data_IF_018453770027
#
_entry.id   IF_018453770027
#
_cell.length_a   1.000
_cell.length_b   1.000
_cell.length_c   1.000
_cell.angle_alpha   90.00
_cell.angle_beta   90.00
_cell.angle_gamma   90.00
#
_symmetry.space_group_name_H-M   'P 1'
#
loop_
_entity.id
_entity.type
_entity.pdbx_description
1 polymer ?
#
# COMPACT_ATOMS: atom_id res chain seq x y z
N UNK A 1 -1.73 -24.36 21.76
CA UNK A 1 -2.57 -25.49 21.23
C UNK A 1 -4.33 -25.40 20.91
N UNK A 2 -4.51 -24.70 19.69
CA UNK A 2 -5.81 -24.52 19.54
C UNK A 2 -6.61 -25.57 19.91
N UNK A 3 -7.64 -25.15 21.03
CA UNK A 3 -8.98 -26.18 20.82
C UNK A 3 -9.76 -26.60 19.59
N UNK A 4 -9.44 -27.71 19.38
CA UNK A 4 -10.55 -28.29 18.31
C UNK A 4 -12.11 -28.27 18.81
N UNK A 5 -12.82 -27.38 18.01
CA UNK A 5 -14.20 -27.05 18.05
C UNK A 5 -14.40 -28.31 18.10
N UNK A 6 -16.06 -28.95 18.95
CA UNK A 6 -16.17 -30.16 19.05
C UNK A 6 -17.18 -30.37 18.01
N UNK A 7 -17.35 -30.94 17.16
CA UNK A 7 -18.18 -31.09 16.45
C UNK A 7 -19.38 -31.88 16.90
N UNK A 8 -20.70 -30.81 16.46
CA UNK A 8 -22.11 -31.31 17.04
C UNK A 8 -22.60 -32.39 16.23
N UNK A 9 -22.85 -33.67 16.51
CA UNK A 9 -23.30 -34.76 15.92
C UNK A 9 -25.02 -34.62 15.92
N UNK A 10 -25.41 -34.81 14.85
CA UNK A 10 -26.83 -34.89 15.01
C UNK A 10 -26.96 -35.68 13.64
N UNK A 11 -27.83 -36.97 13.49
CA UNK A 11 -28.02 -37.97 13.08
C UNK A 11 -26.69 -38.44 12.09
N UNK A 12 -25.59 -38.66 12.67
CA UNK A 12 -24.40 -39.35 12.26
C UNK A 12 -23.76 -38.59 11.38
N UNK A 13 -24.40 -36.81 11.18
CA UNK A 13 -23.90 -36.18 10.06
C UNK A 13 -22.63 -35.28 11.08
N UNK A 14 -21.29 -34.89 10.71
CA UNK A 14 -20.94 -34.03 11.60
C UNK A 14 -21.01 -32.60 10.87
N UNK A 15 -21.76 -31.78 11.80
CA UNK A 15 -22.43 -30.24 11.09
C UNK A 15 -21.26 -29.49 11.75
N UNK A 16 -20.56 -28.33 11.24
CA UNK A 16 -19.41 -27.37 11.89
C UNK A 16 -20.35 -26.06 12.40
N UNK A 17 -20.21 -25.40 12.83
CA UNK A 17 -20.74 -24.14 13.52
C UNK A 17 -20.14 -23.10 12.67
N UNK A 18 -21.22 -22.37 12.29
CA UNK A 18 -20.61 -21.14 11.55
C UNK A 18 -20.15 -19.94 12.03
N UNK A 19 -20.38 -19.74 13.52
CA UNK A 19 -20.10 -18.46 14.21
C UNK A 19 -18.15 -19.22 14.65
N UNK A 20 -18.07 -20.23 15.25
CA UNK A 20 -17.03 -20.66 15.12
C UNK A 20 -16.13 -20.64 14.18
N UNK A 21 -16.51 -20.93 12.97
CA UNK A 21 -15.55 -20.88 11.43
C UNK A 21 -15.33 -19.52 11.41
N UNK A 22 -16.64 -18.43 11.54
CA UNK A 22 -16.21 -17.19 11.33
C UNK A 22 -15.25 -16.43 12.90
N UNK A 23 -15.20 -16.80 14.43
CA UNK A 23 -14.22 -16.63 14.93
C UNK A 23 -12.87 -16.74 14.66
N UNK A 24 -12.78 -18.43 14.16
CA UNK A 24 -11.49 -18.78 13.81
C UNK A 24 -10.70 -17.48 12.62
N UNK A 25 -11.75 -17.82 11.54
CA UNK A 25 -11.30 -16.36 10.40
C UNK A 25 -10.89 -15.47 11.09
N UNK A 26 -11.15 -14.71 11.73
CA UNK A 26 -11.36 -13.47 12.44
C UNK A 26 -9.82 -13.82 13.43
N UNK A 27 -9.23 -14.44 14.41
CA UNK A 27 -8.14 -14.78 14.84
C UNK A 27 -7.20 -15.19 13.75
N UNK A 28 -7.26 -16.06 12.36
CA UNK A 28 -6.09 -15.46 11.23
C UNK A 28 -6.36 -13.92 10.84
N UNK A 29 -6.92 -13.71 10.80
CA UNK A 29 -7.27 -12.38 10.28
C UNK A 29 -6.18 -11.24 11.33
N UNK A 30 -6.78 -11.05 12.53
CA UNK A 30 -5.92 -10.79 13.71
C UNK A 30 -4.50 -10.86 13.87
N UNK A 31 -4.41 -11.74 13.33
CA UNK A 31 -3.08 -12.48 13.40
C UNK A 31 -1.94 -12.04 12.17
N UNK A 32 -2.54 -12.18 11.10
CA UNK A 32 -1.63 -12.30 10.21
C UNK A 32 -2.25 -11.16 8.98
N UNK A 33 -3.42 -10.62 9.26
CA UNK A 33 -3.38 -9.16 8.09
C UNK A 33 -2.23 -8.02 8.64
N UNK A 34 -1.54 -7.31 7.67
CA UNK A 34 -0.48 -6.34 7.78
C UNK A 34 -1.03 -4.91 7.49
N UNK A 35 -2.30 -5.20 6.54
CA UNK A 35 -2.81 -3.83 6.19
C UNK A 35 -3.48 -2.72 7.65
N UNK A 36 -3.52 -1.72 7.45
CA UNK A 36 -3.48 -0.94 8.74
C UNK A 36 -2.79 -1.00 9.73
N UNK A 37 -1.89 -1.76 9.84
CA UNK A 37 -1.20 -2.21 11.13
C UNK A 37 0.23 -1.53 11.44
N UNK A 38 0.60 -0.90 12.60
CA UNK A 38 2.05 0.18 12.60
C UNK A 38 2.90 -0.95 12.37
N UNK A 39 4.35 -0.17 11.50
CA UNK A 39 5.22 -1.15 10.77
C UNK A 39 6.56 -0.18 11.20
N UNK A 40 7.39 -1.01 11.21
CA UNK A 40 9.17 -0.59 11.60
C UNK A 40 9.59 -0.42 9.88
N UNK A 41 10.12 0.67 9.55
CA UNK A 41 10.76 0.33 8.33
C UNK A 41 11.87 1.16 8.72
N UNK A 42 13.14 1.06 7.86
CA UNK A 42 14.67 0.71 7.94
C UNK A 42 14.37 1.75 7.01
N UNK A 43 14.83 3.31 6.91
CA UNK A 43 14.81 4.08 5.87
C UNK A 43 16.26 4.52 5.06
N UNK A 44 16.59 4.86 4.14
CA UNK A 44 17.46 5.36 3.37
C UNK A 44 18.46 5.67 3.86
N UNK A 45 17.87 7.02 5.03
CA UNK A 45 18.55 7.84 5.43
C UNK A 45 19.14 6.92 6.96
N UNK A 46 19.08 5.81 7.21
CA UNK A 46 19.81 5.32 8.06
C UNK A 46 19.13 5.18 9.43
N UNK A 47 17.57 5.25 9.41
CA UNK A 47 16.82 5.37 10.77
C UNK A 47 15.63 4.29 11.04
N UNK A 48 15.67 3.64 11.65
CA UNK A 48 14.25 3.05 11.80
C UNK A 48 13.12 3.80 12.37
N UNK A 49 11.98 3.82 11.79
CA UNK A 49 10.79 4.76 12.02
C UNK A 49 9.43 4.04 11.84
N UNK A 50 8.53 3.93 12.97
CA UNK A 50 6.96 3.17 12.49
C UNK A 50 6.53 3.78 12.22
N UNK A 51 5.63 3.22 10.91
CA UNK A 51 4.70 3.62 9.78
C UNK A 51 3.36 3.14 10.53
N UNK A 52 2.47 4.25 10.79
CA UNK A 52 0.85 3.65 11.54
C UNK A 52 -0.04 4.16 10.22
N UNK A 53 0.23 4.61 9.15
CA UNK A 53 -1.04 4.77 7.98
C UNK A 53 -0.65 4.06 7.11
N UNK A 54 -1.90 4.40 6.18
CA UNK A 54 -1.94 3.58 4.91
C UNK A 54 -2.69 2.63 4.84
N UNK A 55 -2.73 1.73 3.56
CA UNK A 55 -3.80 0.91 3.46
C UNK A 55 -3.22 -0.26 2.70
N UNK A 56 -1.72 -0.05 3.26
CA UNK A 56 -1.03 -1.30 2.23
C UNK A 56 -0.47 -2.78 2.95
N UNK A 57 -1.35 -3.58 2.55
CA UNK A 57 -0.63 -4.84 3.28
C UNK A 57 -1.29 -5.87 2.82
N UNK A 58 -1.33 -7.00 3.79
CA UNK A 58 -2.50 -8.23 3.55
C UNK A 58 -3.66 -7.68 4.22
N UNK A 59 -4.70 -8.47 4.00
CA UNK A 59 -5.89 -8.35 4.40
C UNK A 59 -6.58 -9.44 3.77
N UNK A 60 -7.32 -10.18 4.84
CA UNK A 60 -8.26 -11.17 4.96
C UNK A 60 -9.51 -10.93 4.48
N UNK A 61 -10.18 -11.54 3.21
CA UNK A 61 -11.72 -11.33 3.33
C UNK A 61 -12.25 -12.35 4.03
N UNK A 62 -12.54 -11.77 5.13
CA UNK A 62 -13.57 -13.13 6.39
C UNK A 62 -14.65 -13.00 6.16
N UNK A 63 -15.12 -12.56 4.85
CA UNK A 63 -16.52 -13.61 4.89
C UNK A 63 -16.73 -14.65 3.86
N UNK A 64 -15.59 -14.44 2.82
CA UNK A 64 -15.44 -14.74 1.63
C UNK A 64 -14.53 -16.45 2.08
N UNK A 65 -13.78 -15.92 3.26
CA UNK A 65 -12.74 -16.63 3.66
C UNK A 65 -13.68 -18.01 4.56
N UNK A 66 -14.27 -17.42 5.52
CA UNK A 66 -15.71 -18.22 6.26
C UNK A 66 -16.48 -19.38 5.58
N UNK A 67 -16.96 -18.69 4.30
CA UNK A 67 -18.08 -19.62 3.25
C UNK A 67 -17.02 -20.49 2.30
N UNK A 68 -15.66 -20.21 2.33
CA UNK A 68 -14.57 -21.00 1.36
C UNK A 68 -14.61 -22.07 2.75
N UNK A 69 -14.22 -22.06 3.91
CA UNK A 69 -13.38 -23.07 4.90
C UNK A 69 -14.65 -24.10 5.52
N UNK A 70 -15.99 -23.66 5.50
CA UNK A 70 -17.71 -24.28 5.14
C UNK A 70 -17.34 -25.19 4.20
N UNK A 71 -17.67 -24.78 3.17
CA UNK A 71 -17.39 -25.52 1.77
C UNK A 71 -16.52 -26.97 2.13
N UNK A 72 -15.32 -26.45 2.50
CA UNK A 72 -13.98 -27.35 2.77
C UNK A 72 -14.13 -28.12 3.86
N UNK A 73 -15.35 -27.85 4.65
CA UNK A 73 -15.05 -28.66 6.04
C UNK A 73 -16.27 -29.62 5.65
N UNK A 74 -17.50 -28.75 4.75
CA UNK A 74 -18.62 -30.00 4.43
C UNK A 74 -17.94 -31.07 2.99
N UNK A 75 -17.30 -30.92 2.63
CA UNK A 75 -16.65 -31.84 1.29
C UNK A 75 -15.48 -32.98 2.12
N UNK A 76 -15.54 -32.73 3.61
CA UNK A 76 -14.66 -33.41 4.65
C UNK A 76 -12.84 -33.87 3.96
N UNK A 77 -12.55 -32.52 3.10
CA UNK A 77 -11.04 -32.62 2.73
C UNK A 77 -10.48 -31.72 3.63
N UNK A 78 -9.39 -32.63 4.06
CA UNK A 78 -7.99 -32.44 4.58
C UNK A 78 -7.22 -31.58 3.57
N UNK A 79 -6.53 -30.49 3.70
CA UNK A 79 -6.30 -29.79 2.44
C UNK A 79 -5.06 -28.24 3.09
N UNK A 80 -4.50 -28.28 2.23
CA UNK A 80 -3.45 -26.66 2.67
C UNK A 80 -3.48 -25.81 1.15
N UNK A 81 -4.46 -25.03 2.08
CA UNK A 81 -4.85 -23.90 1.15
C UNK A 81 -4.30 -22.63 1.58
N UNK A 82 -4.39 -21.22 0.10
CA UNK A 82 -4.14 -20.04 0.82
C UNK A 82 -5.53 -19.32 1.31
N UNK A 83 -5.64 -18.54 2.42
CA UNK A 83 -6.63 -17.41 2.49
C UNK A 83 -7.38 -17.07 1.12
N UNK A 84 -8.69 -16.77 1.40
CA UNK A 84 -9.35 -15.80 0.57
C UNK A 84 -9.13 -14.37 0.47
N UNK A 85 -8.09 -13.81 0.19
CA UNK A 85 -7.69 -12.04 0.27
C UNK A 85 -8.70 -10.96 -0.24
N UNK A 86 -8.96 -9.91 0.77
CA UNK A 86 -9.25 -8.82 0.43
C UNK A 86 -8.23 -7.81 -0.29
N UNK A 87 -6.67 -8.04 0.16
CA UNK A 87 -6.18 -7.50 0.05
C UNK A 87 -4.70 -8.17 -0.13
N UNK A 88 -3.66 -8.48 -1.06
CA UNK A 88 -2.67 -8.34 -1.17
C UNK A 88 -1.43 -7.74 -1.01
N UNK A 89 -0.24 -7.81 -0.62
CA UNK A 89 0.75 -7.15 -0.53
C UNK A 89 2.14 -8.11 -0.91
N UNK A 90 3.25 -7.57 -1.37
CA UNK A 90 4.63 -8.02 -2.16
C UNK A 90 5.07 -9.24 -1.56
N UNK A 91 5.13 -9.60 -0.64
CA UNK A 91 5.64 -10.58 0.08
C UNK A 91 5.07 -11.00 1.63
N UNK A 92 5.24 -12.00 2.52
CA UNK A 92 4.31 -12.75 3.66
C UNK A 92 4.63 -11.88 4.67
N UNK A 93 4.50 -11.46 5.85
CA UNK A 93 5.32 -11.08 7.04
C UNK A 93 5.32 -9.52 7.27
N UNK A 94 6.03 -8.77 8.18
CA UNK A 94 5.84 -7.18 8.53
C UNK A 94 6.59 -6.61 7.44
N UNK A 95 7.47 -7.16 6.94
CA UNK A 95 8.31 -6.18 5.50
C UNK A 95 7.61 -6.25 4.48
N UNK A 96 6.24 -6.61 4.58
CA UNK A 96 5.21 -6.79 2.88
C UNK A 96 5.52 -6.40 2.05
N UNK A 97 5.83 -4.99 2.11
CA UNK A 97 6.40 -4.17 0.66
C UNK A 97 7.62 -5.13 -0.13
N UNK A 98 8.13 -5.70 0.49
CA UNK A 98 9.10 -7.05 -0.10
C UNK A 98 10.28 -5.68 -0.46
N UNK A 99 10.92 -6.37 -2.08
CA UNK A 99 12.28 -5.87 -2.43
C UNK A 99 12.23 -4.71 -3.18
N UNK A 100 11.15 -4.43 -4.44
CA UNK A 100 10.60 -2.94 -5.08
C UNK A 100 9.80 -2.12 -4.59
N UNK A 101 9.91 -1.40 -4.38
CA UNK A 101 8.91 -0.16 -3.45
C UNK A 101 9.78 1.24 -3.94
N UNK A 102 8.97 2.37 -3.83
CA UNK A 102 9.32 3.83 -3.61
C UNK A 102 9.16 4.48 -2.18
N UNK A 103 10.27 4.55 -1.98
CA UNK A 103 10.64 5.33 -0.27
C UNK A 103 10.67 7.06 -0.95
N UNK A 104 9.96 7.67 0.45
CA UNK A 104 9.69 9.25 0.06
C UNK A 104 9.77 9.87 1.69
N UNK A 105 10.73 10.79 1.52
CA UNK A 105 10.87 11.68 2.75
C UNK A 105 10.67 12.82 2.14
N UNK A 106 9.35 13.01 3.21
CA UNK A 106 8.78 14.48 3.38
C UNK A 106 9.63 15.71 3.93
N UNK A 107 10.22 15.25 4.61
CA UNK A 107 11.52 16.32 5.15
C UNK A 107 12.89 16.49 4.05
N UNK A 108 13.12 15.46 3.80
CA UNK A 108 13.96 15.84 2.74
C UNK A 108 13.73 15.95 1.62
N UNK A 109 12.20 15.68 1.21
CA UNK A 109 11.82 16.21 -0.18
C UNK A 109 12.60 15.27 -1.11
N UNK A 110 12.83 14.13 -0.83
CA UNK A 110 13.36 13.31 -1.63
C UNK A 110 12.84 11.91 -1.52
N UNK A 111 12.99 11.13 -2.91
CA UNK A 111 12.60 9.81 -3.24
C UNK A 111 13.60 8.79 -3.77
N UNK A 112 13.50 7.78 -3.29
CA UNK A 112 14.18 6.55 -3.79
C UNK A 112 13.12 5.49 -4.82
N UNK A 113 13.70 4.85 -5.52
CA UNK A 113 12.91 3.95 -6.13
C UNK A 113 14.38 2.65 -6.32
N UNK A 114 13.62 1.85 -5.27
CA UNK A 114 14.00 0.07 -5.02
C UNK A 114 13.51 -0.33 -6.21
N UNK A 115 14.55 -1.14 -7.24
CA UNK A 115 13.75 -2.67 -7.67
C UNK A 115 14.60 -3.18 -7.87
N UNK A 116 13.95 -4.87 -6.72
CA UNK A 116 15.33 -5.93 -6.58
C UNK A 116 15.92 -5.64 -5.41
N UNK A 117 15.63 -5.16 -4.59
CA UNK A 117 16.73 -4.82 -3.40
C UNK A 117 17.62 -3.61 -3.90
N UNK A 118 17.85 -3.12 -5.40
CA UNK A 118 19.05 -2.03 -5.73
C UNK A 118 18.21 -0.47 -5.89
N UNK A 119 18.92 0.16 -5.10
CA UNK A 119 18.54 1.64 -5.70
C UNK A 119 18.50 2.20 -7.00
N UNK A 120 17.68 1.68 -7.59
CA UNK A 120 17.32 2.20 -9.10
C UNK A 120 17.54 4.05 -9.36
N UNK A 121 16.83 4.28 -8.54
CA UNK A 121 17.00 6.02 -8.30
C UNK A 121 16.80 6.78 -7.25
N UNK A 122 17.67 7.98 -7.31
CA UNK A 122 17.39 9.21 -6.14
C UNK A 122 16.80 10.01 -6.85
N UNK A 123 15.75 10.86 -5.84
CA UNK A 123 15.21 12.09 -6.71
C UNK A 123 14.61 13.20 -5.89
N UNK A 124 14.98 14.48 -5.97
CA UNK A 124 13.99 15.42 -5.44
C UNK A 124 12.93 15.91 -5.72
N UNK A 125 12.35 15.73 -4.71
CA UNK A 125 10.70 16.27 -5.42
C UNK A 125 10.36 17.65 -5.13
N UNK A 126 8.87 17.81 -4.96
CA UNK A 126 8.17 18.93 -4.18
C UNK A 126 6.71 18.12 -4.23
N UNK A 127 6.52 18.05 -2.27
CA UNK A 127 5.34 17.66 -1.98
C UNK A 127 4.08 18.50 -2.03
N UNK A 128 3.32 17.82 -1.48
CA UNK A 128 2.10 18.99 -0.53
C UNK A 128 1.98 20.34 0.04
N UNK A 129 1.79 21.03 0.11
CA UNK A 129 1.94 22.35 1.09
C UNK A 129 1.17 22.02 2.18
N UNK A 130 2.09 21.22 3.34
CA UNK A 130 1.30 21.38 4.50
C UNK A 130 0.07 22.71 5.45
N UNK A 131 1.07 23.92 5.15
CA UNK A 131 0.58 24.77 5.97
C UNK A 131 -0.95 25.57 4.65
N UNK A 132 -1.14 24.75 3.72
CA UNK A 132 -2.41 25.13 3.31
C UNK A 132 -3.46 24.06 3.39
N UNK A 133 -3.33 23.19 4.50
CA UNK A 133 -4.05 21.49 4.24
C UNK A 133 -4.17 20.95 3.25
N UNK A 134 -3.08 20.88 2.24
CA UNK A 134 -2.44 20.01 1.23
C UNK A 134 -1.37 19.23 1.42
N UNK A 135 -0.99 18.93 2.46
CA UNK A 135 -0.42 18.32 3.00
C UNK A 135 0.15 16.70 2.50
N UNK A 136 1.15 16.19 1.65
CA UNK A 136 0.96 14.96 1.28
C UNK A 136 0.88 13.55 2.10
N UNK A 137 -0.24 12.71 2.60
CA UNK A 137 -0.41 12.00 2.96
C UNK A 137 0.85 10.75 3.67
N UNK A 138 1.27 10.79 5.11
CA UNK A 138 2.05 9.79 5.49
C UNK A 138 1.51 8.62 5.40
N UNK A 139 2.40 7.51 5.23
CA UNK A 139 1.85 5.86 5.35
C UNK A 139 2.66 5.25 4.16
N UNK A 140 1.94 3.88 4.49
CA UNK A 140 2.47 3.03 3.19
C UNK A 140 0.86 2.69 2.06
N UNK A 141 1.07 2.74 1.22
CA UNK A 141 0.30 2.79 -0.04
C UNK A 141 0.32 1.78 -1.06
N UNK A 142 -0.25 1.35 -1.90
CA UNK A 142 -0.06 0.44 -2.75
C UNK A 142 -0.42 1.90 -4.26
N UNK A 143 0.41 1.45 -5.49
CA UNK A 143 0.30 2.65 -6.39
C UNK A 143 -1.47 1.49 -6.91
N UNK A 144 -2.27 2.35 -7.24
CA UNK A 144 -3.44 2.27 -7.61
C UNK A 144 -3.70 1.77 -9.05
N UNK A 145 -3.39 2.10 -9.94
CA UNK A 145 -2.65 2.31 -11.43
C UNK A 145 -1.94 2.84 -11.62
N UNK A 146 -1.50 3.22 -13.26
CA UNK A 146 -0.91 4.22 -13.91
C UNK A 146 -1.33 4.12 -15.17
N UNK A 147 -1.23 5.29 -15.27
CA UNK A 147 -1.68 6.26 -16.92
C UNK A 147 -0.51 7.03 -17.40
N UNK A 148 -0.96 6.87 -18.80
CA UNK A 148 0.34 8.18 -19.52
C UNK A 148 -0.94 9.25 -20.06
N UNK A 149 -0.33 10.90 -20.16
CA UNK A 149 -1.00 11.94 -20.64
C UNK A 149 -2.29 12.47 -19.75
N UNK A 150 -2.51 12.50 -18.22
CA UNK A 150 -3.68 12.43 -17.94
C UNK A 150 -3.99 14.42 -17.86
N UNK A 151 -5.13 14.47 -17.60
CA UNK A 151 -5.26 15.67 -16.60
C UNK A 151 -5.86 15.76 -15.48
N UNK A 152 -4.87 16.33 -14.38
CA UNK A 152 -5.30 16.72 -13.17
C UNK A 152 -5.91 17.90 -12.94
N UNK A 153 -7.23 17.50 -12.65
CA UNK A 153 -8.53 18.55 -12.38
C UNK A 153 -8.69 18.78 -10.81
N UNK A 154 -8.20 20.49 -10.77
CA UNK A 154 -8.42 20.25 -9.26
C UNK A 154 -9.27 21.95 -8.93
N UNK A 155 -9.92 22.83 -7.95
CA UNK A 155 -10.28 23.69 -7.86
C UNK A 155 -9.35 24.68 -7.86
N UNK A 156 -9.50 25.77 -9.44
CA UNK A 156 -8.83 26.39 -9.97
C UNK A 156 -7.70 26.12 -10.82
N UNK A 157 -7.45 24.79 -11.30
CA UNK A 157 -6.18 24.31 -11.59
C UNK A 157 -6.80 22.95 -12.72
N UNK A 158 -5.92 22.99 -13.90
CA UNK A 158 -6.02 21.82 -15.01
C UNK A 158 -4.43 21.63 -15.21
N UNK A 159 -3.90 20.51 -14.58
CA UNK A 159 -2.33 20.48 -14.77
C UNK A 159 -2.21 18.79 -15.70
N UNK A 160 -1.84 18.87 -17.28
CA UNK A 160 -1.46 17.98 -18.05
C UNK A 160 0.11 17.45 -17.38
N UNK A 161 0.04 16.16 -17.31
CA UNK A 161 0.65 15.49 -17.10
C UNK A 161 1.14 13.99 -18.05
N UNK A 162 2.38 13.69 -17.93
CA UNK A 162 2.93 12.43 -19.20
C UNK A 162 2.57 11.46 -17.93
N UNK A 163 2.97 11.02 -16.67
CA UNK A 163 3.02 10.36 -16.21
C UNK A 163 2.14 10.59 -15.42
N UNK A 164 1.41 9.90 -14.50
CA UNK A 164 0.76 9.44 -13.51
C UNK A 164 0.53 8.44 -12.57
N UNK A 165 0.69 7.98 -11.56
CA UNK A 165 0.68 7.34 -10.66
C UNK A 165 0.22 7.46 -9.26
N UNK A 166 -1.47 7.54 -9.25
CA UNK A 166 -1.87 7.95 -7.88
C UNK A 166 -1.65 6.05 -6.68
N UNK A 167 -1.64 6.94 -5.55
CA UNK A 167 -1.32 5.96 -4.51
C UNK A 167 -2.23 5.97 -3.41
N UNK A 168 -3.80 6.84 -3.00
CA UNK A 168 -3.86 7.75 -2.53
C UNK A 168 -5.07 8.59 -2.28
N UNK A 169 -6.29 7.95 -3.51
CA UNK A 169 -7.58 8.68 -3.78
C UNK A 169 -6.90 9.63 -5.22
N UNK A 170 -6.73 10.89 -4.98
CA UNK A 170 -6.34 11.57 -6.19
C UNK A 170 -5.03 12.16 -5.66
N UNK A 171 -4.28 11.53 -5.06
CA UNK A 171 -2.99 12.16 -4.63
C UNK A 171 -2.10 10.67 -5.18
N UNK A 172 -0.68 10.89 -5.85
CA UNK A 172 -0.17 10.40 -6.33
C UNK A 172 1.72 11.10 -7.40
N UNK A 173 2.18 9.92 -7.73
CA UNK A 173 3.38 10.98 -8.40
C UNK A 173 3.06 11.39 -9.36
N UNK A 174 3.84 12.50 -9.99
CA UNK A 174 3.87 12.64 -11.59
C UNK A 174 4.48 13.38 -11.99
N UNK A 175 4.83 13.83 -13.13
CA UNK A 175 6.05 14.41 -13.88
C UNK A 175 5.47 16.07 -13.42
N UNK A 176 6.52 17.14 -13.10
CA UNK A 176 6.08 18.69 -13.53
C UNK A 176 6.55 19.30 -14.26
N UNK A 177 6.20 19.14 -15.40
CA UNK A 177 7.66 20.35 -16.50
C UNK A 177 7.21 21.77 -16.14
N UNK A 178 6.36 22.33 -15.56
CA UNK A 178 6.30 23.45 -15.21
C UNK A 178 7.49 24.02 -14.05
N UNK A 179 7.79 23.21 -13.58
CA UNK A 179 8.89 23.00 -12.08
C UNK A 179 10.62 23.20 -13.02
N UNK A 180 11.00 24.45 -12.22
CA UNK A 180 12.51 24.10 -12.70
C UNK A 180 13.15 23.75 -11.07
N UNK A 181 12.93 23.45 -10.28
CA UNK A 181 13.87 23.48 -9.33
C UNK A 181 12.85 22.12 -8.16
N UNK A 182 13.18 21.36 -7.64
CA UNK A 182 13.17 20.50 -6.49
C UNK A 182 13.62 20.17 -5.05
N UNK A 183 13.36 20.04 -4.56
CA UNK A 183 13.80 19.71 -3.09
C UNK A 183 13.18 21.15 -2.10
N UNK A 184 14.27 20.38 -1.11
CA UNK A 184 14.70 21.81 -0.06
C UNK A 184 13.24 22.11 0.84
N UNK A 185 13.01 23.64 0.77
CA UNK A 185 11.30 23.91 0.98
C UNK A 185 10.87 24.29 -0.04
N UNK A 186 11.36 24.29 -1.30
CA UNK A 186 9.79 24.81 -1.92
C UNK A 186 8.61 24.43 -1.30
N UNK A 187 8.49 23.16 -0.59
CA UNK A 187 7.16 22.64 -0.56
C UNK A 187 5.86 23.72 0.76
N UNK A 188 6.58 23.94 1.45
CA UNK A 188 6.18 24.90 1.78
C UNK A 188 5.47 26.41 1.63
N UNK A 189 6.40 27.03 0.81
CA UNK A 189 5.58 28.39 0.17
C UNK A 189 5.25 27.70 -1.50
N UNK A 190 5.60 27.02 -2.07
CA UNK A 190 4.84 26.80 -3.30
C UNK A 190 4.93 24.94 -3.27
N UNK A 191 4.12 24.10 -2.65
CA UNK A 191 4.24 23.17 -3.04
C UNK A 191 2.69 22.51 -3.57
N UNK A 192 2.68 21.41 -3.90
CA UNK A 192 1.16 20.92 -4.58
C UNK A 192 0.14 20.96 -3.69
N UNK A 193 -0.89 20.28 -4.26
CA UNK A 193 -2.49 20.07 -3.43
C UNK A 193 -2.32 18.66 -2.61
N UNK A 194 -1.05 18.07 -2.84
CA UNK A 194 -1.01 17.07 -1.63
C UNK A 194 0.08 15.58 -3.01
N UNK A 195 -0.34 15.65 -4.18
CA UNK A 195 1.10 14.58 -4.88
C UNK A 195 2.03 15.07 -5.00
N UNK A 196 2.91 14.02 -5.42
CA UNK A 196 4.55 14.29 -5.61
C UNK A 196 5.11 14.53 -6.53
N UNK A 197 5.41 15.98 -7.05
CA UNK A 197 6.09 16.50 -8.12
C UNK A 197 7.57 16.29 -8.75
N UNK A 198 7.92 15.50 -9.65
CA UNK A 198 8.71 14.78 -10.02
C UNK A 198 9.44 15.72 -11.26
N UNK A 199 10.71 15.88 -11.33
CA UNK A 199 11.30 16.17 -12.62
C UNK A 199 10.78 15.23 -13.87
N UNK A 200 10.49 15.56 -14.85
CA UNK A 200 10.03 14.54 -15.83
C UNK A 200 10.69 13.24 -16.53
N UNK A 201 12.32 13.41 -16.38
CA UNK A 201 12.59 12.15 -16.63
C UNK A 201 12.51 11.16 -15.20
N UNK A 202 12.97 11.79 -14.73
CA UNK A 202 12.49 10.97 -12.87
C UNK A 202 11.32 10.34 -13.15
N UNK A 203 10.18 11.04 -13.27
CA UNK A 203 8.60 9.98 -13.51
C UNK A 203 8.87 9.29 -14.25
N UNK A 204 9.24 9.37 -15.12
CA UNK A 204 9.12 8.78 -16.53
C UNK A 204 10.23 7.81 -15.99
N UNK A 205 11.73 7.07 -15.69
CA UNK A 205 12.33 6.15 -15.18
C UNK A 205 10.97 5.62 -13.97
N UNK A 206 10.82 5.99 -13.00
CA UNK A 206 10.00 5.69 -12.36
C UNK A 206 8.83 4.68 -13.05
N UNK A 207 7.84 5.54 -13.49
CA UNK A 207 6.71 4.90 -14.25
C UNK A 207 6.97 3.70 -15.10
N UNK A 208 8.11 3.50 -15.43
CA UNK A 208 8.70 2.33 -16.54
C UNK A 208 8.48 1.23 -15.33
N UNK A 209 9.11 1.32 -14.27
CA UNK A 209 9.83 0.23 -13.04
C UNK A 209 8.44 -0.12 -12.45
N UNK A 210 7.84 0.59 -12.28
CA UNK A 210 6.81 0.53 -11.09
C UNK A 210 5.28 -0.47 -12.10
N UNK A 211 4.42 -0.82 -11.00
CA UNK A 211 3.25 -1.27 -11.40
C UNK A 211 2.34 -1.30 -10.39
N UNK A 212 1.08 -1.23 -10.74
CA UNK A 212 -0.16 -1.42 -9.94
C UNK A 212 0.40 -2.48 -8.62
N UNK A 213 0.03 -1.84 -7.46
CA UNK A 213 0.13 -2.34 -6.00
C UNK A 213 1.64 -2.82 -5.18
N UNK A 214 2.44 -1.56 -6.67
CA UNK A 214 3.89 -1.28 -6.31
C UNK A 214 4.14 -0.23 -4.86
N UNK A 215 4.66 -0.76 -3.67
CA UNK A 215 4.87 -0.03 -2.55
C UNK A 215 4.89 1.55 -2.66
N UNK A 216 4.22 2.09 -2.11
CA UNK A 216 4.91 3.69 -1.45
C UNK A 216 4.72 3.93 -0.06
N UNK A 217 5.96 3.88 0.31
CA UNK A 217 6.46 4.46 1.64
C UNK A 217 6.71 5.70 1.95
N UNK A 218 6.16 6.61 3.21
CA UNK A 218 6.01 7.57 2.86
C UNK A 218 6.49 8.25 4.52
N UNK A 219 7.21 8.83 4.73
CA UNK A 219 7.25 9.53 6.40
C UNK A 219 7.50 10.78 6.42
#
# INVERSE_FOLDING_TARGET
PARRADPACIDGQVTFDPQQVRAFVKELADKYDTAYTPRTFHTSGGQDITISEGDYGWRIDQEKETAHLLDLLAQKQSTVCEPVYAQTAAVHGHQDWGTTYIEVSLKDQQLWLYKDGQCLLQSYLVSGNPTRKHGTPKGIYGLTYKTRNATLSGQGYDSKVKYWMPFNCNVGLHDAPWRSSFGGQIYKSNGSHGCLNLPPANAAKIYKNVDKNTPVIIY
#
